data_IF_831634037494
#
_entry.id   IF_831634037494
#
_cell.length_a   1.000
_cell.length_b   1.000
_cell.length_c   1.000
_cell.angle_alpha   90.00
_cell.angle_beta   90.00
_cell.angle_gamma   90.00
#
_symmetry.space_group_name_H-M   'P 1'
#
loop_
_entity.id
_entity.type
_entity.pdbx_description
1 polymer ?
#
# COMPACT_ATOMS: atom_id res chain seq x y z
N UNK A 1 -7.05 -1.82 14.86
CA UNK A 1 -6.64 -2.41 13.26
C UNK A 1 -5.99 -0.72 12.93
N UNK A 2 -5.28 -0.75 12.20
CA UNK A 2 -4.51 0.20 11.40
C UNK A 2 -4.72 0.63 10.33
N UNK A 3 -5.16 2.29 10.33
CA UNK A 3 -5.81 2.50 9.57
C UNK A 3 -5.29 3.35 8.12
N UNK A 4 -5.01 3.39 7.12
CA UNK A 4 -4.54 4.10 6.07
C UNK A 4 -5.09 4.83 5.58
N UNK A 5 -4.65 5.77 4.91
CA UNK A 5 -5.66 6.47 3.69
C UNK A 5 -4.74 6.34 1.80
N UNK A 6 -4.96 6.12 0.83
CA UNK A 6 -4.26 6.08 -0.05
C UNK A 6 -5.13 7.73 -0.72
N UNK A 7 -4.31 8.15 -0.96
CA UNK A 7 -4.46 9.86 -1.64
C UNK A 7 -3.74 9.85 -3.11
N UNK A 8 -5.06 9.52 -4.06
CA UNK A 8 -4.81 9.23 -5.21
C UNK A 8 -5.67 10.56 -6.12
N UNK A 9 -6.29 11.06 -5.62
CA UNK A 9 -7.21 12.40 -5.92
C UNK A 9 -6.12 13.13 -7.64
N UNK A 10 -6.92 13.06 -8.57
CA UNK A 10 -7.02 14.00 -9.59
C UNK A 10 -6.83 15.55 -9.89
N UNK A 11 -7.08 16.28 -8.77
CA UNK A 11 -7.46 17.36 -8.29
C UNK A 11 -6.95 18.06 -7.77
N UNK A 12 -5.79 18.85 -7.11
CA UNK A 12 -4.92 19.18 -6.39
C UNK A 12 -5.57 19.46 -5.41
N UNK A 13 -6.71 20.27 -5.36
CA UNK A 13 -7.68 20.80 -4.24
C UNK A 13 -7.97 19.79 -3.08
N UNK A 14 -8.21 18.25 -4.08
CA UNK A 14 -8.76 17.12 -3.34
C UNK A 14 -7.70 16.42 -2.66
N UNK A 15 -6.52 16.59 -2.90
CA UNK A 15 -5.45 16.03 -2.40
C UNK A 15 -4.69 16.67 -0.81
N UNK A 16 -5.06 18.08 -1.24
CA UNK A 16 -5.14 18.80 0.04
C UNK A 16 -6.10 18.35 0.78
N UNK A 17 -7.06 18.15 0.58
CA UNK A 17 -8.64 18.13 1.47
C UNK A 17 -8.43 16.69 1.96
N UNK A 18 -7.40 15.72 1.12
CA UNK A 18 -7.61 13.93 1.74
C UNK A 18 -6.34 14.13 2.60
N UNK A 19 -5.22 14.88 2.60
CA UNK A 19 -4.01 15.39 4.12
C UNK A 19 -4.49 15.70 4.72
N UNK A 20 -5.69 16.76 4.58
CA UNK A 20 -6.50 17.52 6.11
C UNK A 20 -7.04 16.42 6.93
N UNK A 21 -7.63 15.79 6.15
CA UNK A 21 -8.78 15.03 6.95
C UNK A 21 -8.22 13.77 7.42
N UNK A 22 -7.11 13.37 6.69
CA UNK A 22 -5.72 12.39 7.24
C UNK A 22 -5.62 13.16 8.88
N UNK A 23 -4.95 13.93 8.62
CA UNK A 23 -4.40 14.81 9.69
C UNK A 23 -5.77 14.85 10.83
N UNK A 24 -6.56 15.00 10.67
CA UNK A 24 -7.73 15.48 11.64
C UNK A 24 -8.15 14.09 12.26
N UNK A 25 -8.30 12.94 11.84
CA UNK A 25 -9.46 11.91 11.88
C UNK A 25 -8.01 10.79 12.30
N UNK A 26 -6.85 11.58 12.90
CA UNK A 26 -5.82 10.26 13.19
C UNK A 26 -6.01 8.78 12.68
N UNK A 27 -5.82 9.12 11.34
CA UNK A 27 -5.24 8.28 9.88
C UNK A 27 -3.79 7.65 10.50
N UNK A 28 -3.36 6.56 10.53
CA UNK A 28 -1.81 6.06 10.64
C UNK A 28 -1.09 6.41 9.19
N UNK A 29 -1.06 6.70 8.31
CA UNK A 29 -0.11 6.53 7.17
C UNK A 29 -1.27 7.43 6.33
N UNK A 30 -0.23 8.37 5.34
CA UNK A 30 -1.04 8.65 4.11
C UNK A 30 0.23 7.95 3.55
N UNK A 31 -0.70 7.46 1.38
CA UNK A 31 0.06 6.58 0.73
C UNK A 31 -0.44 7.23 -0.34
N UNK A 32 0.24 7.97 -1.06
CA UNK A 32 0.47 8.49 -2.81
C UNK A 32 1.75 8.05 -3.31
N UNK A 33 0.84 7.81 -4.55
CA UNK A 33 1.90 7.67 -5.82
C UNK A 33 2.97 8.64 -5.78
N UNK A 34 4.26 8.07 -5.87
CA UNK A 34 5.12 8.93 -6.07
C UNK A 34 5.16 10.58 -7.00
N UNK A 35 4.27 10.50 -8.19
CA UNK A 35 4.35 11.28 -9.15
C UNK A 35 3.66 12.39 -8.68
N UNK A 36 2.72 12.24 -6.96
CA UNK A 36 2.01 13.30 -6.99
C UNK A 36 2.85 13.84 -5.44
N UNK A 37 3.99 13.34 -4.97
CA UNK A 37 5.05 13.72 -4.03
C UNK A 37 5.30 15.28 -3.97
N UNK A 38 6.01 16.08 -5.59
CA UNK A 38 6.49 17.02 -6.04
C UNK A 38 5.25 17.97 -5.99
N UNK A 39 4.10 17.55 -5.13
CA UNK A 39 2.71 18.41 -5.34
C UNK A 39 2.44 18.75 -4.16
N UNK A 40 2.64 18.37 -3.17
CA UNK A 40 2.31 18.55 -1.60
C UNK A 40 2.99 19.13 -0.92
N UNK A 41 4.66 19.10 -1.51
CA UNK A 41 5.64 20.49 -0.34
C UNK A 41 6.22 19.17 0.55
N UNK A 42 7.11 19.38 0.62
CA UNK A 42 8.01 18.60 1.61
C UNK A 42 7.81 18.97 2.77
N UNK A 43 7.29 20.62 3.46
CA UNK A 43 7.11 20.96 4.59
C UNK A 43 5.74 19.73 4.96
N UNK A 44 5.24 19.85 4.41
CA UNK A 44 3.81 19.44 4.71
C UNK A 44 4.02 17.75 5.14
N UNK A 45 4.87 17.16 4.13
CA UNK A 45 5.11 16.13 4.45
C UNK A 45 5.80 15.65 5.73
N UNK A 46 7.10 16.63 6.47
CA UNK A 46 7.66 16.38 7.58
C UNK A 46 6.72 17.22 8.88
N UNK A 47 5.21 17.49 8.79
CA UNK A 47 4.96 18.11 9.93
C UNK A 47 3.48 17.34 9.83
N UNK A 48 3.16 16.76 9.35
CA UNK A 48 1.74 16.16 9.46
C UNK A 48 0.81 14.83 9.62
N UNK A 49 1.83 13.74 9.01
CA UNK A 49 1.82 12.34 9.16
C UNK A 49 2.67 11.95 8.69
N UNK A 50 2.81 10.35 8.63
CA UNK A 50 3.45 9.79 8.07
C UNK A 50 2.98 9.17 6.39
N UNK A 51 3.90 9.42 5.56
CA UNK A 51 3.74 9.13 4.27
C UNK A 51 4.50 8.29 3.69
N UNK A 52 4.09 7.08 3.20
CA UNK A 52 4.25 6.23 2.18
C UNK A 52 4.16 6.91 0.61
N UNK A 53 5.36 6.47 -0.25
CA UNK A 53 5.51 6.93 -1.29
C UNK A 53 5.00 5.41 -2.29
N UNK A 54 3.65 5.68 -3.21
CA UNK A 54 3.47 4.52 -3.60
C UNK A 54 4.65 4.32 -5.04
N UNK A 55 5.44 3.73 -5.18
CA UNK A 55 6.51 3.03 -6.19
C UNK A 55 5.79 2.82 -7.38
N UNK A 56 6.09 3.23 -8.91
CA UNK A 56 5.35 2.71 -10.21
C UNK A 56 3.69 2.15 -9.90
N UNK A 57 3.23 3.17 -9.37
CA UNK A 57 1.50 3.10 -9.73
C UNK A 57 0.23 3.12 -10.43
N UNK A 58 -0.44 2.72 -10.99
CA UNK A 58 -0.92 1.65 -9.87
C UNK A 58 -0.48 -0.16 -10.57
N UNK A 59 0.60 -0.20 -11.93
CA UNK A 59 1.00 -1.44 -12.52
C UNK A 59 2.47 -2.07 -12.08
N UNK A 60 3.28 -1.12 -11.50
CA UNK A 60 4.38 -1.91 -11.33
C UNK A 60 5.61 -2.59 -12.56
N UNK A 61 4.78 -1.80 -13.62
CA UNK A 61 5.92 -2.50 -14.90
C UNK A 61 6.54 -1.72 -15.43
N UNK A 62 7.68 -1.11 -14.74
CA UNK A 62 8.47 -0.01 -15.42
C UNK A 62 9.49 -0.97 -14.98
N UNK A 63 10.62 -0.61 -15.29
CA UNK A 63 12.15 -1.29 -15.22
C UNK A 63 12.47 -1.02 -13.87
N UNK A 64 12.85 -2.34 -13.26
CA UNK A 64 13.66 -1.98 -12.06
C UNK A 64 14.87 -0.61 -11.47
N UNK A 65 15.42 -0.44 -13.08
CA UNK A 65 16.22 0.75 -12.79
C UNK A 65 15.52 1.73 -12.43
N UNK A 66 14.07 2.49 -13.13
CA UNK A 66 13.32 3.41 -13.17
C UNK A 66 12.81 3.66 -11.65
N UNK A 67 12.13 2.11 -10.78
CA UNK A 67 11.60 2.27 -9.79
C UNK A 67 12.89 2.28 -8.80
N UNK A 68 13.74 1.85 -8.75
CA UNK A 68 15.26 2.80 -7.89
C UNK A 68 15.45 4.10 -7.92
N UNK A 69 15.02 4.93 -8.96
CA UNK A 69 15.43 5.99 -9.32
C UNK A 69 14.35 6.63 -8.82
N UNK A 70 13.19 6.23 -8.60
CA UNK A 70 11.65 6.74 -8.17
C UNK A 70 11.67 6.98 -6.90
N UNK A 71 12.43 5.37 -6.10
CA UNK A 71 12.89 5.56 -4.93
C UNK A 71 13.65 6.63 -3.77
N UNK A 72 14.69 6.76 -4.74
CA UNK A 72 15.75 7.55 -4.29
C UNK A 72 15.32 8.94 -4.82
N UNK A 73 14.58 9.74 -5.45
CA UNK A 73 13.45 10.48 -5.74
C UNK A 73 13.12 11.14 -4.24
N UNK A 74 12.00 9.99 -4.08
CA UNK A 74 10.95 10.07 -2.78
C UNK A 74 11.68 10.35 -1.39
N UNK A 75 12.58 9.65 -1.44
CA UNK A 75 14.07 9.44 -0.55
C UNK A 75 14.44 10.94 -0.07
N UNK A 76 15.00 11.58 -0.97
CA UNK A 76 15.33 12.73 -1.41
C UNK A 76 14.59 14.08 -0.84
N UNK A 77 13.16 13.94 -1.08
CA UNK A 77 12.06 14.65 -0.45
C UNK A 77 11.40 14.17 1.24
N UNK A 78 12.41 13.63 1.56
CA UNK A 78 12.21 13.28 3.16
C UNK A 78 11.01 11.94 3.38
N UNK A 79 10.77 11.56 2.29
CA UNK A 79 9.57 10.16 2.62
C UNK A 79 10.73 8.90 3.21
N UNK A 80 10.18 8.29 4.34
CA UNK A 80 10.88 7.54 5.12
C UNK A 80 9.61 5.87 4.66
N UNK A 81 8.55 5.77 4.15
CA UNK A 81 8.12 4.70 4.01
C UNK A 81 7.85 4.77 2.29
N UNK A 82 8.15 3.41 1.47
CA UNK A 82 7.81 2.94 0.15
C UNK A 82 6.98 2.02 0.23
N UNK A 83 6.21 1.95 -0.82
CA UNK A 83 4.88 0.88 -1.07
C UNK A 83 5.27 0.77 -2.80
N UNK A 84 6.04 -0.45 -2.88
CA UNK A 84 6.81 -0.93 -3.89
C UNK A 84 5.27 -1.89 -4.52
N UNK A 85 4.63 -1.31 -5.87
CA UNK A 85 3.23 -1.82 -6.64
C UNK A 85 4.64 -3.52 -6.93
N UNK A 86 3.68 -4.56 -6.73
CA UNK A 86 4.84 -5.48 -7.66
C UNK A 86 4.19 -5.63 -8.89
N UNK A 87 4.89 -6.38 -10.16
CA UNK A 87 4.70 -6.33 -11.24
C UNK A 87 3.45 -6.93 -11.31
N UNK A 88 2.49 -5.96 -11.98
CA UNK A 88 1.36 -6.70 -12.45
C UNK A 88 1.24 -7.77 -13.61
N UNK A 89 1.84 -7.91 -14.34
CA UNK A 89 2.02 -8.71 -15.59
C UNK A 89 2.59 -10.27 -15.01
N UNK A 90 4.26 -10.42 -14.23
CA UNK A 90 4.54 -11.25 -13.43
C UNK A 90 3.97 -11.87 -12.39
N UNK A 91 2.77 -11.01 -11.86
CA UNK A 91 1.98 -11.59 -11.31
C UNK A 91 1.12 -12.79 -11.94
N UNK A 92 0.20 -12.00 -12.84
CA UNK A 92 -0.47 -13.17 -13.63
C UNK A 92 -0.38 -13.91 -14.21
N UNK A 93 1.03 -14.01 -14.82
CA UNK A 93 2.01 -15.18 -15.33
C UNK A 93 2.31 -16.01 -14.45
N UNK A 94 2.59 -15.54 -13.11
CA UNK A 94 3.59 -16.96 -12.21
C UNK A 94 4.68 -16.65 -12.13
N UNK A 95 5.49 -15.78 -12.59
CA UNK A 95 6.31 -15.09 -12.64
C UNK A 95 7.92 -14.94 -11.55
N UNK A 96 7.50 -15.64 -10.69
CA UNK A 96 8.41 -15.47 -9.45
C UNK A 96 9.81 -15.13 -9.35
N UNK A 97 10.31 -15.41 -10.44
CA UNK A 97 12.07 -15.45 -10.28
C UNK A 97 12.06 -13.82 -11.08
N UNK A 98 11.24 -13.42 -11.36
CA UNK A 98 11.65 -12.13 -12.17
C UNK A 98 10.90 -10.78 -11.13
N UNK A 99 9.77 -11.18 -10.39
CA UNK A 99 9.55 -10.73 -8.77
C UNK A 99 10.68 -10.26 -7.99
N UNK A 100 10.52 -11.29 -7.87
CA UNK A 100 11.48 -11.87 -6.99
C UNK A 100 13.08 -11.13 -6.98
N UNK A 101 13.71 -11.16 -8.03
CA UNK A 101 14.74 -10.67 -8.48
C UNK A 101 14.49 -8.62 -8.40
N UNK A 102 13.62 -8.39 -8.80
CA UNK A 102 12.95 -6.91 -8.66
C UNK A 102 12.78 -6.81 -7.02
N UNK A 103 12.14 -6.99 -6.54
CA UNK A 103 12.07 -6.77 -5.37
C UNK A 103 12.72 -6.77 -4.42
N UNK A 104 13.97 -7.53 -4.67
CA UNK A 104 15.06 -7.77 -3.91
C UNK A 104 15.95 -6.69 -4.25
N UNK A 105 16.56 -6.03 -5.44
CA UNK A 105 16.88 -4.72 -5.68
C UNK A 105 16.40 -3.42 -4.76
N UNK A 106 15.17 -3.42 -4.89
CA UNK A 106 14.46 -2.10 -4.41
C UNK A 106 14.70 -1.88 -3.06
N UNK A 107 14.59 -3.50 -2.19
CA UNK A 107 15.03 -3.69 -0.87
C UNK A 107 16.06 -3.07 -0.20
N UNK A 108 17.14 -4.09 -1.22
CA UNK A 108 18.36 -3.14 -0.81
C UNK A 108 18.71 -2.28 -0.92
N UNK A 109 18.15 -0.78 -1.72
CA UNK A 109 18.22 0.18 -2.10
C UNK A 109 17.81 0.87 -0.65
N UNK A 110 16.43 0.35 -1.03
CA UNK A 110 15.67 1.06 0.66
C UNK A 110 16.10 0.95 2.12
N UNK A 111 16.97 -0.53 2.25
CA UNK A 111 17.80 -0.65 3.14
C UNK A 111 18.73 -0.18 3.28
N UNK A 112 19.22 0.33 2.24
CA UNK A 112 20.43 1.63 2.82
C UNK A 112 20.37 2.73 2.56
N UNK A 113 19.71 2.58 2.82
CA UNK A 113 18.83 4.27 2.99
C UNK A 113 17.62 4.50 4.02
N UNK A 114 17.82 3.70 4.83
CA UNK A 114 16.89 3.53 6.11
C UNK A 114 15.71 3.87 5.90
N UNK A 115 15.05 3.11 4.71
CA UNK A 115 13.51 3.25 4.22
C UNK A 115 12.69 1.85 4.70
N UNK A 116 11.81 2.24 4.82
CA UNK A 116 10.34 0.65 4.52
C UNK A 116 9.65 0.56 3.53
N UNK A 117 10.10 -0.95 3.70
CA UNK A 117 9.41 -1.03 2.06
C UNK A 117 8.39 -2.10 2.13
N UNK A 118 7.33 -1.92 1.29
CA UNK A 118 5.94 -2.64 1.22
C UNK A 118 5.72 -2.79 0.19
N UNK A 119 5.48 -4.40 -0.07
CA UNK A 119 5.28 -4.72 -1.44
C UNK A 119 3.88 -4.49 -1.51
N UNK A 120 3.02 -3.85 -2.94
CA UNK A 120 1.51 -4.07 -3.03
C UNK A 120 1.48 -5.05 -3.96
N UNK A 121 0.83 -6.46 -3.93
CA UNK A 121 0.10 -7.30 -4.58
C UNK A 121 -1.27 -6.96 -5.02
N UNK A 122 -1.31 -6.97 -6.49
CA UNK A 122 -3.08 -7.11 -6.83
C UNK A 122 -3.05 -8.44 -6.92
N UNK A 123 -3.87 -8.79 -5.78
CA UNK A 123 -3.91 -10.33 -5.22
C UNK A 123 -4.93 -11.37 -6.44
N UNK A 124 -6.23 -10.49 -6.72
CA UNK A 124 -6.91 -11.41 -7.56
C UNK A 124 -6.11 -11.06 -9.07
N UNK A 125 -5.04 -10.93 -9.77
CA UNK A 125 -4.63 -11.60 -10.55
C UNK A 125 -3.40 -13.07 -10.49
N UNK A 126 -3.52 -13.20 -9.07
CA UNK A 126 -2.81 -14.19 -8.68
C UNK A 126 -3.02 -15.70 -8.64
N UNK A 127 -3.11 -16.37 -9.22
CA UNK A 127 -4.20 -17.82 -8.70
C UNK A 127 -3.50 -18.28 -7.91
N UNK A 128 -4.60 -18.91 -7.11
CA UNK A 128 -4.71 -19.80 -5.37
C UNK A 128 -3.32 -20.70 -5.25
N UNK A 129 -2.52 -21.28 -5.92
CA UNK A 129 -1.14 -21.86 -5.63
C UNK A 129 -0.20 -20.47 -5.67
N UNK A 130 0.59 -19.72 -6.47
CA UNK A 130 0.71 -18.89 -6.84
C UNK A 130 0.89 -17.60 -5.54
N UNK A 131 -0.09 -17.42 -5.16
CA UNK A 131 -0.11 -16.16 -4.51
C UNK A 131 0.31 -16.93 -3.05
N UNK A 132 0.20 -17.57 -2.59
CA UNK A 132 0.89 -17.68 -1.28
C UNK A 132 2.46 -17.80 -1.52
N UNK A 133 2.71 -18.76 -2.36
CA UNK A 133 4.41 -18.45 -2.83
C UNK A 133 4.54 -17.55 -2.82
N UNK A 134 4.48 -16.58 -3.63
CA UNK A 134 4.80 -14.84 -3.91
C UNK A 134 5.02 -14.31 -2.39
N UNK A 135 3.98 -14.37 -1.72
CA UNK A 135 3.46 -13.80 -0.12
C UNK A 135 5.08 -14.15 0.54
N UNK A 136 4.84 -15.74 0.64
CA UNK A 136 6.34 -16.04 1.76
C UNK A 136 7.59 -16.16 0.71
N UNK A 137 7.60 -15.52 -0.43
CA UNK A 137 8.90 -15.51 -1.42
C UNK A 137 9.28 -13.49 -0.89
N UNK A 138 8.49 -13.26 -0.36
CA UNK A 138 8.66 -11.50 -0.63
C UNK A 138 8.81 -11.38 1.19
N UNK A 139 7.73 -11.97 1.79
CA UNK A 139 8.26 -12.00 3.18
C UNK A 139 10.13 -12.72 3.57
N UNK A 140 10.34 -13.57 2.66
CA UNK A 140 11.86 -13.99 3.12
C UNK A 140 12.94 -13.19 2.11
N UNK A 141 12.61 -12.20 1.64
CA UNK A 141 13.33 -11.61 0.93
C UNK A 141 13.07 -9.80 2.02
N UNK A 142 12.59 -9.72 2.93
CA UNK A 142 12.73 -8.80 4.17
C UNK A 142 10.98 -8.02 4.26
N UNK A 143 10.00 -8.42 3.83
CA UNK A 143 8.90 -7.56 3.79
C UNK A 143 8.23 -8.19 4.82
N UNK A 144 8.28 -6.84 5.84
CA UNK A 144 7.46 -7.06 7.25
C UNK A 144 6.31 -7.11 7.08
N UNK A 145 5.48 -6.47 5.89
CA UNK A 145 4.24 -6.20 5.56
C UNK A 145 3.57 -6.11 4.68
N UNK A 146 2.87 -6.58 3.92
CA UNK A 146 1.96 -6.64 2.49
C UNK A 146 0.73 -5.90 2.64
N UNK A 147 0.82 -5.49 1.35
CA UNK A 147 -0.96 -4.59 1.06
C UNK A 147 -1.22 -5.60 -0.04
N UNK A 148 -2.31 -5.80 -0.01
CA UNK A 148 -3.44 -6.57 -1.06
C UNK A 148 -4.54 -5.78 -1.49
N UNK A 149 -4.07 -5.51 -2.96
CA UNK A 149 -4.44 -5.07 -3.68
C UNK A 149 -3.97 -3.16 -3.90
N UNK A 150 -4.09 -2.53 -5.12
CA UNK A 150 -3.79 -1.23 -5.59
C UNK A 150 -4.98 -0.42 -5.47
N UNK A 151 -6.42 -0.63 -5.08
CA UNK A 151 -7.40 0.06 -5.49
C UNK A 151 -8.01 0.16 -6.58
N UNK A 152 -7.47 -0.39 -7.80
CA UNK A 152 -7.21 0.09 -8.99
C UNK A 152 -8.54 -1.35 -9.87
N UNK A 153 -8.62 -2.40 -9.53
CA UNK A 153 -8.96 -3.73 -9.69
C UNK A 153 -10.49 -3.59 -8.98
N UNK A 154 -11.86 -3.99 -9.42
CA UNK A 154 -12.51 -4.49 -8.81
C UNK A 154 -12.66 -6.32 -7.80
N UNK A 155 -12.91 -5.08 -6.31
CA UNK A 155 -12.42 -6.51 -6.08
C UNK A 155 -13.84 -7.22 -4.73
N UNK A 156 -13.93 -8.05 -4.20
CA UNK A 156 -14.90 -8.36 -3.41
C UNK A 156 -14.71 -8.65 -2.27
N UNK A 157 -15.44 -7.77 -0.88
CA UNK A 157 -15.01 -7.96 0.55
C UNK A 157 -14.71 -8.56 1.47
N UNK A 158 -15.36 -9.78 1.28
CA UNK A 158 -15.25 -10.84 1.63
C UNK A 158 -13.90 -12.15 1.26
N UNK A 159 -13.97 -11.75 -0.20
CA UNK A 159 -12.66 -12.13 -0.64
C UNK A 159 -11.22 -11.99 -0.36
N UNK A 160 -11.61 -10.33 0.04
CA UNK A 160 -10.43 -9.75 0.94
C UNK A 160 -9.73 -9.79 1.72
N UNK A 161 -11.40 -9.95 2.90
CA UNK A 161 -11.03 -10.10 4.26
C UNK A 161 -10.22 -11.85 4.59
N UNK A 162 -10.87 -12.67 3.50
CA UNK A 162 -10.36 -13.51 3.78
C UNK A 162 -9.29 -14.18 3.65
N UNK A 163 -8.67 -13.46 2.27
CA UNK A 163 -7.32 -13.54 1.56
C UNK A 163 -6.51 -13.07 2.49
N UNK A 164 -6.69 -12.17 3.36
CA UNK A 164 -5.69 -11.20 3.99
C UNK A 164 -5.94 -11.87 5.36
N UNK A 165 -6.77 -12.48 6.37
CA UNK A 165 -6.60 -13.46 7.61
C UNK A 165 -6.00 -14.68 6.68
N UNK A 166 -5.95 -14.91 5.67
CA UNK A 166 -5.29 -16.77 5.22
C UNK A 166 -3.59 -16.35 4.99
N UNK A 167 -3.10 -14.88 4.91
CA UNK A 167 -1.87 -14.27 4.45
C UNK A 167 -1.17 -14.44 6.07
N UNK A 168 -2.14 -13.93 6.64
CA UNK A 168 -1.69 -13.28 8.21
C UNK A 168 -1.45 -14.56 9.20
N UNK A 169 -2.66 -15.87 9.25
CA UNK A 169 -2.12 -16.72 9.73
C UNK A 169 -1.24 -17.71 9.31
N UNK A 170 -0.87 -18.16 7.93
CA UNK A 170 -0.25 -18.85 7.66
C UNK A 170 0.86 -18.58 7.34
N UNK A 171 1.46 -17.15 7.26
CA UNK A 171 2.83 -16.57 7.00
C UNK A 171 3.32 -16.29 7.84
N UNK A 172 2.78 -15.65 9.32
CA UNK A 172 3.28 -14.19 9.93
C UNK A 172 3.71 -13.07 9.63
N UNK A 173 2.81 -12.61 8.87
CA UNK A 173 3.14 -11.43 8.32
C UNK A 173 1.86 -10.28 8.23
N UNK A 174 2.20 -9.19 8.53
CA UNK A 174 1.07 -8.32 8.56
C UNK A 174 0.59 -8.05 7.30
N UNK A 175 -0.61 -7.89 7.43
CA UNK A 175 -1.16 -7.48 5.90
C UNK A 175 -1.98 -6.28 6.13
N UNK A 176 -2.59 -5.31 5.34
CA UNK A 176 -2.99 -4.28 4.80
C UNK A 176 -3.75 -4.62 3.66
N UNK A 177 -5.01 -4.46 3.97
CA UNK A 177 -6.43 -4.63 2.99
C UNK A 177 -6.41 -3.20 2.50
N UNK A 178 -6.34 -3.05 1.20
CA UNK A 178 -6.68 -2.18 -0.01
C UNK A 178 -8.01 -2.29 -0.43
N UNK A 179 -8.89 -1.54 0.27
CA UNK A 179 -10.23 -1.99 -0.30
C UNK A 179 -11.39 -0.29 -0.54
N UNK A 180 -12.13 -0.66 -0.93
CA UNK A 180 -13.20 1.17 -1.49
C UNK A 180 -14.23 0.92 -0.06
N UNK A 181 -13.55 1.41 0.87
CA UNK A 181 -15.05 0.97 1.77
C UNK A 181 -15.87 2.29 1.74
N UNK A 182 -16.91 1.58 1.42
CA UNK A 182 -18.30 2.91 1.04
C UNK A 182 -19.01 2.96 2.34
N UNK A 183 -18.80 2.47 3.46
CA UNK A 183 -20.01 2.34 4.93
C UNK A 183 -19.19 1.97 6.00
N UNK A 184 -19.82 2.34 7.09
CA UNK A 184 -19.04 1.99 8.00
C UNK A 184 -20.08 0.76 8.48
N UNK A 185 -20.51 -0.14 8.02
CA UNK A 185 -20.60 -1.39 7.69
C UNK A 185 -19.47 -2.06 7.30
N UNK A 186 -19.25 -1.74 5.68
CA UNK A 186 -17.52 -2.72 5.74
C UNK A 186 -16.43 -2.21 6.45
N UNK A 187 -16.58 -1.09 7.13
CA UNK A 187 -15.59 -0.52 7.90
C UNK A 187 -15.39 -1.89 8.96
N UNK A 188 -16.77 -1.98 10.36
CA UNK A 188 -16.55 -2.91 10.85
C UNK A 188 -16.50 -4.31 10.40
N UNK A 189 -17.01 -4.51 9.68
CA UNK A 189 -16.01 -5.98 8.63
C UNK A 189 -14.85 -6.20 9.03
N UNK A 190 -14.18 -5.27 8.70
CA UNK A 190 -13.10 -5.41 8.80
C UNK A 190 -11.93 -5.19 9.93
N UNK A 191 -12.41 -4.75 10.95
CA UNK A 191 -12.71 -4.31 12.17
C UNK A 191 -12.56 -5.87 12.72
N UNK A 192 -13.97 -6.27 13.03
CA UNK A 192 -14.48 -7.46 13.22
C UNK A 192 -13.58 -8.70 12.95
N UNK A 193 -12.94 -9.11 11.78
CA UNK A 193 -11.97 -9.60 10.98
C UNK A 193 -10.72 -10.18 11.54
N UNK A 194 -10.23 -8.65 12.69
CA UNK A 194 -9.36 -8.66 13.17
C UNK A 194 -7.45 -8.74 12.20
N UNK A 195 -7.67 -8.47 11.07
CA UNK A 195 -6.52 -8.04 10.29
C UNK A 195 -5.76 -6.98 10.85
N UNK A 196 -4.37 -6.84 10.38
CA UNK A 196 -3.41 -5.67 10.49
C UNK A 196 -4.49 -4.50 10.86
N UNK A 197 -4.55 -3.88 9.44
CA UNK A 197 -4.98 -3.02 9.03
C UNK A 197 -5.72 -2.97 7.57
N UNK A 198 -6.02 -1.85 7.42
CA UNK A 198 -6.76 -1.17 6.19
C UNK A 198 -6.56 -0.03 5.30
N UNK A 199 -6.03 -0.07 4.17
CA UNK A 199 -6.13 1.18 3.47
C UNK A 199 -7.60 1.65 2.93
N UNK A 200 -7.79 2.54 3.19
CA UNK A 200 -8.88 3.24 2.50
C UNK A 200 -8.73 4.50 1.25
N UNK A 201 -9.25 4.16 0.38
CA UNK A 201 -9.41 5.03 -0.70
C UNK A 201 -10.09 6.76 -0.65
N UNK A 202 -10.88 6.52 0.07
CA UNK A 202 -11.44 7.82 0.02
C UNK A 202 -11.54 8.57 1.44
N UNK A 203 -11.25 9.34 1.61
CA UNK A 203 -11.35 10.53 2.65
C UNK A 203 -12.94 10.92 3.17
N UNK A 204 -13.75 11.40 2.51
CA UNK A 204 -15.24 10.99 2.58
C UNK A 204 -16.08 10.08 3.33
N UNK A 205 -15.23 9.45 3.54
CA UNK A 205 -15.85 8.57 5.01
C UNK A 205 -15.35 8.71 6.59
N UNK A 206 -14.13 8.61 6.12
CA UNK A 206 -13.19 9.50 7.87
C UNK A 206 -14.29 10.41 8.68
N UNK A 207 -15.03 10.80 8.31
CA UNK A 207 -16.09 11.82 9.27
C UNK A 207 -17.26 10.55 10.10
N UNK A 208 -17.82 10.06 8.79
CA UNK A 208 -18.17 8.85 9.78
C UNK A 208 -17.80 7.87 10.29
N UNK A 209 -16.29 7.67 10.50
CA UNK A 209 -15.90 6.15 11.13
C UNK A 209 -14.94 7.52 12.09
N UNK A 210 -15.14 8.48 12.89
CA UNK A 210 -14.59 9.30 13.73
C UNK A 210 -14.99 9.34 14.33
N UNK A 211 -16.24 9.64 14.63
CA UNK A 211 -17.45 9.82 15.33
C UNK A 211 -18.38 8.74 16.37
N UNK A 212 -17.24 7.65 16.05
CA UNK A 212 -17.42 6.35 16.59
C UNK A 212 -16.09 5.98 17.80
N UNK A 213 -15.34 6.87 17.60
CA UNK A 213 -14.04 6.20 18.78
C UNK A 213 -14.25 7.02 20.28
#
# INVERSE_FOLDING_TARGET
MRTELLCDESKYTDILACIFEASTNNVDQICTPSGLIPRIGEEFIRDHCDFSAIIDFPYGISETKIRVHEILLCQSRGIKSIDLVINRYDTENGNLHSIRKDFKICYEVCKTKGLRIRPIIEYRLADNEFLPQLCYSLRENGADEIILGTGSVVDDLLDNIICSRLIEENLDINVISCFPVLSQEHYDMFNDSKIHGIRIKSYKILDNLCNIR
#
